data_IF_859589000006
#
_entry.id   IF_859589000006
#
_cell.length_a   1.000
_cell.length_b   1.000
_cell.length_c   1.000
_cell.angle_alpha   90.00
_cell.angle_beta   90.00
_cell.angle_gamma   90.00
#
_symmetry.space_group_name_H-M   'P 1'
#
loop_
_entity.id
_entity.type
_entity.pdbx_description
1 polymer ?
#
# COMPACT_ATOMS: atom_id res chain seq x y z
N UNK A 1 96.46 -0.09 55.67
CA UNK A 1 97.57 -1.57 55.66
C UNK A 1 95.92 -2.94 55.25
N UNK A 2 96.99 -2.95 54.20
CA UNK A 2 97.38 -4.62 54.50
C UNK A 2 96.28 -5.47 54.46
N UNK A 3 96.03 -6.24 53.46
CA UNK A 3 97.03 -7.12 52.36
C UNK A 3 95.91 -7.82 51.64
N UNK A 4 95.77 -8.44 50.49
CA UNK A 4 96.78 -8.79 49.66
C UNK A 4 96.13 -10.18 49.59
N UNK A 5 96.00 -11.45 48.60
CA UNK A 5 96.42 -12.58 48.04
C UNK A 5 95.07 -13.61 48.17
N UNK A 6 94.81 -14.28 47.48
CA UNK A 6 95.23 -14.83 46.43
C UNK A 6 94.20 -15.60 44.97
N UNK A 7 94.48 -16.10 44.14
CA UNK A 7 94.26 -16.68 42.82
C UNK A 7 93.52 -18.47 43.31
N UNK A 8 92.53 -18.56 42.82
CA UNK A 8 92.68 -20.06 42.33
C UNK A 8 91.72 -20.28 41.34
N UNK A 9 92.23 -20.65 40.03
CA UNK A 9 91.78 -21.35 39.25
C UNK A 9 90.99 -22.43 38.84
N UNK A 10 90.06 -22.67 37.88
CA UNK A 10 89.86 -23.74 37.41
C UNK A 10 88.60 -24.21 37.79
N UNK A 11 87.05 -24.21 36.86
CA UNK A 11 87.05 -25.20 35.60
C UNK A 11 85.75 -24.78 35.05
N UNK A 12 86.29 -24.31 33.70
CA UNK A 12 85.43 -24.49 32.61
C UNK A 12 85.30 -26.08 32.20
N UNK A 13 83.50 -26.21 32.76
CA UNK A 13 82.68 -27.18 31.87
C UNK A 13 81.49 -26.23 31.20
N UNK A 14 81.97 -26.62 29.66
CA UNK A 14 81.71 -26.44 28.37
C UNK A 14 80.85 -26.91 28.46
N UNK A 15 79.18 -26.54 29.40
CA UNK A 15 77.72 -27.12 28.61
C UNK A 15 77.14 -26.31 27.50
N UNK A 16 77.55 -26.80 26.28
CA UNK A 16 77.01 -26.52 24.69
C UNK A 16 75.64 -26.97 24.91
N UNK A 17 74.78 -26.01 24.99
CA UNK A 17 73.31 -26.30 24.94
C UNK A 17 73.21 -26.13 23.21
N UNK A 18 72.88 -27.21 22.04
CA UNK A 18 72.32 -27.46 21.19
C UNK A 18 71.16 -26.70 21.31
N UNK A 19 70.62 -25.46 21.33
CA UNK A 19 69.43 -24.77 20.54
C UNK A 19 68.88 -24.99 18.95
N UNK A 20 68.18 -26.37 19.06
CA UNK A 20 67.85 -27.09 17.79
C UNK A 20 66.98 -25.78 17.77
N UNK A 21 67.27 -24.74 16.63
CA UNK A 21 66.30 -23.46 15.72
C UNK A 21 65.45 -24.52 14.99
N UNK A 22 64.36 -24.62 15.68
CA UNK A 22 63.30 -25.16 14.74
C UNK A 22 62.38 -23.94 14.16
N UNK A 23 63.26 -23.42 12.87
CA UNK A 23 62.49 -22.71 11.84
C UNK A 23 60.95 -22.88 11.54
N UNK A 24 60.12 -23.07 12.15
CA UNK A 24 59.08 -23.22 11.84
C UNK A 24 58.33 -22.45 10.84
N UNK A 25 58.59 -22.06 9.72
CA UNK A 25 57.97 -21.34 8.93
C UNK A 25 56.97 -20.54 9.31
N UNK A 26 56.70 -19.68 10.33
CA UNK A 26 55.43 -18.51 10.81
C UNK A 26 55.30 -17.73 9.31
N UNK A 27 54.57 -18.34 8.23
CA UNK A 27 53.77 -17.49 7.28
C UNK A 27 53.41 -16.69 7.75
N UNK A 28 54.17 -15.03 7.75
CA UNK A 28 53.42 -14.07 8.30
C UNK A 28 52.61 -13.67 7.37
N UNK A 29 50.99 -14.27 7.59
CA UNK A 29 50.00 -13.85 6.90
C UNK A 29 49.66 -12.36 7.14
N UNK A 30 49.98 -11.34 6.20
CA UNK A 30 49.83 -9.88 5.89
C UNK A 30 48.59 -9.93 7.19
N UNK A 31 48.73 -9.40 8.15
CA UNK A 31 47.45 -8.83 9.02
C UNK A 31 46.37 -7.78 8.46
N UNK A 32 46.91 -7.31 7.32
CA UNK A 32 45.76 -6.15 6.83
C UNK A 32 44.83 -6.93 5.86
N UNK A 33 44.82 -8.11 5.40
CA UNK A 33 43.70 -9.07 4.97
C UNK A 33 42.39 -8.64 5.73
N UNK A 34 42.34 -9.52 7.36
CA UNK A 34 41.55 -8.91 7.79
C UNK A 34 40.87 -7.73 8.05
N UNK A 35 41.17 -6.64 8.33
CA UNK A 35 40.57 -4.99 8.13
C UNK A 35 40.54 -4.76 7.02
N UNK A 36 40.68 -5.10 5.87
CA UNK A 36 40.19 -4.66 4.74
C UNK A 36 39.19 -5.96 4.48
N UNK A 37 38.66 -7.02 4.36
CA UNK A 37 37.97 -7.88 4.64
C UNK A 37 36.33 -6.89 5.44
N UNK A 38 36.82 -6.61 6.75
CA UNK A 38 35.81 -6.16 7.05
C UNK A 38 35.32 -4.84 7.07
N UNK A 39 36.20 -4.16 6.15
CA UNK A 39 35.85 -2.69 5.53
C UNK A 39 34.85 -2.76 4.64
N UNK A 40 35.08 -3.96 3.41
CA UNK A 40 34.94 -4.26 2.46
C UNK A 40 33.17 -4.73 2.44
N UNK A 41 33.21 -5.58 3.60
CA UNK A 41 31.48 -5.89 4.06
C UNK A 41 30.90 -4.67 4.34
N UNK A 42 31.62 -3.92 5.33
CA UNK A 42 30.52 -2.73 5.79
C UNK A 42 30.40 -1.78 5.05
N UNK A 43 30.99 -1.43 4.10
CA UNK A 43 31.34 -0.57 2.43
C UNK A 43 30.04 -1.31 2.08
N UNK A 44 29.87 -2.31 1.75
CA UNK A 44 28.80 -3.11 1.17
C UNK A 44 27.76 -2.87 1.55
N UNK A 45 27.34 -3.44 2.82
CA UNK A 45 26.31 -3.08 3.38
C UNK A 45 25.90 -1.83 3.48
N UNK A 46 26.57 -1.14 4.14
CA UNK A 46 26.15 0.06 4.22
C UNK A 46 25.72 1.16 2.96
N UNK A 47 26.60 0.74 1.32
CA UNK A 47 25.93 0.91 0.34
C UNK A 47 24.48 0.48 0.08
N UNK A 48 23.83 -0.58 0.31
CA UNK A 48 23.24 -1.52 0.08
C UNK A 48 22.15 -0.68 0.80
N UNK A 49 22.36 -0.40 2.04
CA UNK A 49 21.51 0.38 3.17
C UNK A 49 20.98 1.75 2.56
N UNK A 50 22.34 2.59 1.97
CA UNK A 50 22.00 3.60 1.43
C UNK A 50 21.18 3.41 0.24
N UNK A 51 21.51 2.72 -0.71
CA UNK A 51 20.47 2.18 -1.49
C UNK A 51 19.26 1.88 -1.34
N UNK A 52 19.06 1.47 -0.72
CA UNK A 52 17.55 0.90 0.14
C UNK A 52 16.77 2.28 0.68
N UNK A 53 17.31 3.09 1.50
CA UNK A 53 16.93 4.35 1.88
C UNK A 53 16.57 5.74 1.11
N UNK A 54 18.06 5.72 0.26
CA UNK A 54 18.10 7.17 0.15
C UNK A 54 18.28 7.09 -1.92
N UNK A 55 17.76 5.61 -2.63
CA UNK A 55 17.41 5.61 -4.06
C UNK A 55 16.21 6.04 -3.84
N UNK A 56 16.00 7.22 -5.16
CA UNK A 56 14.64 7.69 -5.05
C UNK A 56 13.57 6.18 -5.67
N UNK A 57 12.54 6.36 -4.90
CA UNK A 57 11.93 5.05 -5.60
C UNK A 57 12.17 4.33 -6.55
N UNK A 58 13.23 3.39 -6.79
CA UNK A 58 13.80 2.75 -8.02
C UNK A 58 11.98 2.53 -8.72
N UNK A 59 11.35 2.82 -9.69
CA UNK A 59 10.24 2.11 -9.68
C UNK A 59 10.11 0.79 -9.77
N UNK A 60 9.35 0.61 -8.74
CA UNK A 60 9.26 -1.20 -8.15
C UNK A 60 8.94 -1.86 -9.22
N UNK A 61 10.28 -2.52 -9.96
CA UNK A 61 10.01 -3.50 -11.06
C UNK A 61 8.59 -4.43 -10.78
N UNK A 62 8.66 -4.38 -9.61
CA UNK A 62 7.23 -5.51 -8.84
C UNK A 62 6.18 -4.89 -9.17
N UNK A 63 5.68 -3.55 -8.76
CA UNK A 63 4.53 -3.04 -9.10
C UNK A 63 4.13 -3.06 -10.18
N UNK A 64 2.67 -3.58 -10.45
CA UNK A 64 2.30 -3.65 -11.50
C UNK A 64 1.40 -2.72 -12.15
N UNK A 65 1.98 -2.11 -12.97
CA UNK A 65 1.26 -0.89 -14.04
C UNK A 65 0.00 -0.72 -13.84
N UNK A 66 -0.69 0.35 -13.67
CA UNK A 66 -2.38 0.21 -14.55
C UNK A 66 -2.12 0.00 -15.78
N UNK A 67 -2.97 -1.37 -16.36
CA UNK A 67 -3.11 -1.43 -17.67
C UNK A 67 -4.08 -1.26 -18.15
N UNK A 68 -4.77 -0.50 -18.25
CA UNK A 68 -6.65 -0.19 -18.71
C UNK A 68 -6.80 -1.03 -20.37
N UNK A 69 -8.26 -1.14 -20.57
CA UNK A 69 -8.26 -2.61 -21.63
C UNK A 69 -9.99 -2.11 -21.92
N UNK A 70 -10.31 -2.23 -23.35
CA UNK A 70 -11.87 -1.76 -23.59
C UNK A 70 -12.33 -3.24 -23.62
N UNK A 71 -11.88 -4.70 -23.27
CA UNK A 71 -12.73 -5.49 -23.06
C UNK A 71 -13.49 -5.76 -22.30
N UNK A 72 -14.94 -6.20 -22.38
CA UNK A 72 -15.67 -6.22 -21.36
C UNK A 72 -16.31 -7.61 -20.91
N UNK A 73 -15.30 -8.74 -21.52
CA UNK A 73 -15.28 -9.66 -20.63
C UNK A 73 -15.63 -10.02 -19.13
N UNK A 74 -16.49 -10.85 -18.86
CA UNK A 74 -16.32 -11.27 -17.35
C UNK A 74 -15.64 -11.91 -17.03
N UNK A 75 -14.78 -11.19 -16.23
CA UNK A 75 -14.15 -12.33 -15.60
C UNK A 75 -14.73 -12.78 -13.82
N UNK A 76 -13.98 -13.67 -13.72
CA UNK A 76 -14.49 -14.55 -12.55
C UNK A 76 -13.46 -14.31 -11.44
N UNK A 77 -13.80 -13.43 -10.05
CA UNK A 77 -12.52 -13.03 -9.62
C UNK A 77 -13.40 -13.66 -7.92
N UNK A 78 -12.51 -13.48 -6.61
CA UNK A 78 -13.04 -13.83 -5.63
C UNK A 78 -12.20 -13.34 -4.52
N UNK A 79 -12.84 -12.80 -3.31
CA UNK A 79 -12.06 -12.05 -2.56
C UNK A 79 -12.74 -12.48 -0.60
N UNK A 80 -11.88 -13.05 -0.93
CA UNK A 80 -12.22 -13.78 1.02
C UNK A 80 -13.37 -14.33 1.10
N UNK A 81 -14.08 -15.50 -0.22
CA UNK A 81 -15.28 -15.91 -0.19
C UNK A 81 -15.87 -15.26 -1.06
N UNK A 82 -16.01 -14.07 -1.31
CA UNK A 82 -17.12 -13.12 -2.01
C UNK A 82 -16.45 -13.56 -3.30
N UNK A 83 -17.39 -14.19 -4.41
CA UNK A 83 -17.09 -14.23 -5.78
C UNK A 83 -17.66 -12.87 -6.45
N UNK A 84 -17.30 -12.59 -7.53
CA UNK A 84 -17.31 -11.32 -8.06
C UNK A 84 -16.98 -11.90 -9.41
N UNK A 85 -18.03 -10.97 -11.00
CA UNK A 85 -18.19 -11.54 -11.89
C UNK A 85 -18.03 -9.89 -12.32
N UNK A 86 -16.89 -9.62 -13.27
CA UNK A 86 -16.65 -7.91 -13.33
C UNK A 86 -16.06 -8.00 -14.53
N UNK A 87 -16.14 -7.07 -15.19
CA UNK A 87 -16.39 -6.46 -16.52
C UNK A 87 -14.40 -6.26 -17.07
N UNK A 88 -13.58 -6.87 -17.36
CA UNK A 88 -12.11 -6.87 -17.78
C UNK A 88 -12.13 -5.14 -17.64
N UNK A 89 -12.88 -4.20 -18.62
CA UNK A 89 -12.30 -2.99 -18.69
C UNK A 89 -12.81 -1.87 -17.03
N UNK A 90 -13.58 -2.42 -16.03
CA UNK A 90 -13.08 -2.16 -14.76
C UNK A 90 -12.18 -2.65 -14.07
N UNK A 91 -11.50 -3.63 -14.63
CA UNK A 91 -9.85 -3.85 -14.07
C UNK A 91 -8.80 -2.80 -14.34
N UNK A 92 -7.99 -2.61 -13.07
CA UNK A 92 -7.28 -1.86 -13.05
C UNK A 92 -6.04 -2.34 -13.77
N UNK A 93 -5.37 -3.71 -13.13
CA UNK A 93 -4.57 -4.64 -13.42
C UNK A 93 -5.02 -5.92 -14.29
N UNK A 94 -3.75 -5.83 -15.00
CA UNK A 94 -3.72 -7.15 -16.13
C UNK A 94 -3.51 -8.58 -15.20
N UNK A 95 -3.06 -8.14 -13.96
CA UNK A 95 -3.03 -9.77 -13.34
C UNK A 95 -4.29 -9.72 -12.73
N UNK A 96 -5.31 -8.96 -12.54
CA UNK A 96 -6.59 -9.34 -11.76
C UNK A 96 -7.57 -9.68 -13.14
N UNK A 97 -7.33 -9.40 -14.49
CA UNK A 97 -8.16 -10.02 -15.30
C UNK A 97 -7.85 -11.84 -15.95
N UNK A 98 -7.03 -11.97 -15.01
CA UNK A 98 -6.01 -13.89 -15.72
C UNK A 98 -7.53 -13.96 -14.36
N UNK A 99 -8.25 -13.65 -13.52
CA UNK A 99 -9.81 -14.24 -12.75
C UNK A 99 -8.78 -14.71 -11.23
N UNK A 100 -9.53 -15.40 -10.70
CA UNK A 100 -9.05 -15.86 -9.54
C UNK A 100 -9.44 -15.43 -8.22
N UNK A 101 -8.60 -16.31 -6.90
CA UNK A 101 -8.94 -15.30 -5.68
C UNK A 101 -7.41 -13.93 -5.77
N UNK A 102 -8.01 -13.35 -4.81
CA UNK A 102 -7.00 -12.17 -4.57
C UNK A 102 -7.41 -11.31 -3.32
N UNK A 103 -6.68 -10.58 -2.60
CA UNK A 103 -6.81 -10.18 -1.34
C UNK A 103 -7.57 -8.93 -1.58
N UNK A 104 -7.23 -8.23 -3.03
CA UNK A 104 -7.51 -6.98 -3.07
C UNK A 104 -7.98 -6.89 -4.87
N UNK A 105 -8.84 -6.37 -4.80
CA UNK A 105 -9.49 -5.94 -6.88
C UNK A 105 -9.38 -4.57 -6.60
N UNK A 106 -8.95 -4.01 -7.50
CA UNK A 106 -8.77 -2.32 -8.11
C UNK A 106 -8.87 -2.46 -8.88
N UNK A 107 -10.20 -1.04 -9.21
CA UNK A 107 -11.30 -0.97 -10.26
C UNK A 107 -11.52 0.25 -10.66
N UNK A 108 -11.64 1.14 -11.58
CA UNK A 108 -12.17 2.22 -11.80
C UNK A 108 -13.33 1.92 -12.52
N UNK A 109 -14.14 3.82 -12.38
CA UNK A 109 -15.44 3.81 -12.92
C UNK A 109 -15.81 5.15 -13.28
N UNK A 110 -16.33 5.89 -14.16
CA UNK A 110 -16.67 7.03 -14.91
C UNK A 110 -17.92 7.84 -14.28
N UNK A 111 -17.82 8.40 -13.56
CA UNK A 111 -19.22 9.12 -13.94
C UNK A 111 -19.87 9.90 -15.11
N UNK A 112 -21.20 10.27 -15.29
CA UNK A 112 -22.17 9.79 -13.90
C UNK A 112 -22.82 8.28 -14.01
N UNK A 113 -21.94 7.26 -15.06
CA UNK A 113 -22.98 6.19 -15.52
C UNK A 113 -22.26 5.13 -14.70
N UNK A 114 -21.30 5.52 -14.56
CA UNK A 114 -20.15 4.73 -13.92
C UNK A 114 -19.99 3.08 -14.67
N UNK A 115 -19.57 3.65 -15.88
CA UNK A 115 -19.11 2.58 -17.14
C UNK A 115 -17.36 2.23 -16.74
N UNK A 116 -17.21 1.73 -17.26
CA UNK A 116 -15.91 0.83 -17.18
C UNK A 116 -14.82 1.69 -18.44
N UNK A 117 -13.91 1.44 -18.49
CA UNK A 117 -12.54 2.23 -19.50
C UNK A 117 -13.39 2.06 -20.67
N UNK A 118 -12.84 2.88 -21.26
CA UNK A 118 -13.20 2.44 -23.03
C UNK A 118 -12.26 3.32 -23.90
N UNK A 119 -11.56 3.49 -25.21
CA UNK A 119 -10.98 3.80 -25.84
C UNK A 119 -11.11 5.69 -25.88
N UNK A 120 -12.50 5.44 -26.10
CA UNK A 120 -12.94 6.79 -26.57
C UNK A 120 -12.92 7.70 -25.17
N UNK A 121 -13.03 6.95 -24.11
CA UNK A 121 -13.06 7.52 -22.74
C UNK A 121 -11.95 7.48 -22.13
N UNK A 122 -10.55 7.43 -22.55
CA UNK A 122 -9.31 7.43 -22.47
C UNK A 122 -8.57 8.72 -21.83
N UNK A 123 -8.85 9.82 -22.49
CA UNK A 123 -8.39 11.35 -22.27
C UNK A 123 -9.04 11.33 -20.76
N UNK A 124 -10.45 10.63 -20.76
CA UNK A 124 -11.39 11.20 -19.21
C UNK A 124 -10.87 10.43 -18.16
N UNK A 125 -9.78 9.22 -18.23
CA UNK A 125 -9.13 8.65 -16.99
C UNK A 125 -7.86 9.20 -17.01
N UNK A 126 -7.42 9.90 -17.72
CA UNK A 126 -5.70 9.62 -17.72
C UNK A 126 -5.81 11.49 -16.83
N UNK A 127 -6.71 11.80 -16.76
CA UNK A 127 -6.63 13.24 -16.02
C UNK A 127 -6.76 13.44 -14.59
N UNK A 128 -6.10 13.85 -13.66
CA UNK A 128 -6.28 14.05 -12.14
C UNK A 128 -6.76 15.81 -12.13
N UNK A 129 -7.57 16.47 -12.32
CA UNK A 129 -8.35 17.75 -12.33
C UNK A 129 -8.95 17.47 -10.82
N UNK A 130 -9.22 18.68 -10.52
CA UNK A 130 -10.36 18.62 -9.43
C UNK A 130 -11.83 18.21 -9.94
N UNK A 131 -12.23 18.56 -10.77
CA UNK A 131 -13.56 18.23 -11.37
C UNK A 131 -12.84 16.75 -12.36
N UNK A 132 -12.38 15.73 -12.02
CA UNK A 132 -12.06 14.25 -12.90
C UNK A 132 -13.74 13.76 -12.21
N UNK A 133 -14.11 12.77 -13.53
CA UNK A 133 -15.73 12.30 -13.38
C UNK A 133 -15.00 10.31 -12.87
N UNK A 134 -13.28 10.26 -12.56
CA UNK A 134 -13.09 9.32 -12.29
C UNK A 134 -13.56 8.96 -11.10
N UNK A 135 -13.88 7.71 -10.49
CA UNK A 135 -14.17 6.76 -8.86
C UNK A 135 -12.94 5.33 -9.32
N UNK A 136 -12.63 5.84 -8.04
CA UNK A 136 -11.58 4.65 -7.94
C UNK A 136 -12.40 3.98 -7.01
N UNK A 137 -12.55 2.64 -7.28
CA UNK A 137 -12.92 1.26 -6.31
C UNK A 137 -12.28 0.10 -5.99
N UNK A 138 -11.94 -0.13 -4.91
CA UNK A 138 -11.19 -0.77 -4.20
C UNK A 138 -12.00 -1.76 -3.22
N UNK A 139 -12.18 -3.69 -3.96
CA UNK A 139 -13.00 -4.19 -2.75
C UNK A 139 -11.64 -4.95 -2.00
N UNK A 140 -11.51 -5.09 -0.97
CA UNK A 140 -10.47 -5.77 -0.36
C UNK A 140 -11.04 -6.75 1.27
N UNK A 141 -9.70 -7.69 1.17
CA UNK A 141 -10.22 -8.20 2.58
C UNK A 141 -10.31 -6.98 3.64
N UNK A 142 -11.18 -7.23 5.06
CA UNK A 142 -11.44 -6.38 6.21
C UNK A 142 -11.74 -7.44 6.94
N UNK A 143 -11.03 -7.86 8.12
CA UNK A 143 -11.53 -8.15 9.54
C UNK A 143 -12.10 -7.53 10.71
N UNK A 144 -11.97 -6.11 10.43
CA UNK A 144 -13.00 -5.29 11.20
C UNK A 144 -14.47 -5.18 10.74
N UNK A 145 -15.34 -6.04 10.66
CA UNK A 145 -16.36 -5.97 10.20
C UNK A 145 -17.36 -5.01 11.12
N UNK A 146 -16.58 -3.15 10.89
CA UNK A 146 -17.42 -2.53 11.32
C UNK A 146 -18.52 -2.05 10.33
N UNK A 147 -19.87 -1.65 10.76
CA UNK A 147 -20.73 -0.97 10.00
C UNK A 147 -20.16 0.60 10.34
N UNK A 148 -20.62 1.40 8.90
CA UNK A 148 -20.70 3.00 9.04
C UNK A 148 -20.68 3.44 10.47
N UNK A 149 -22.02 2.90 10.87
CA UNK A 149 -22.48 3.67 12.44
C UNK A 149 -21.40 3.07 13.64
N UNK A 150 -20.77 1.98 13.17
CA UNK A 150 -20.05 1.57 14.43
C UNK A 150 -18.23 2.83 14.13
N UNK A 151 -18.25 2.56 12.71
CA UNK A 151 -16.84 2.84 12.48
C UNK A 151 -16.99 4.83 13.44
N UNK A 152 -18.51 5.11 12.99
CA UNK A 152 -18.66 6.65 13.38
C UNK A 152 -18.52 6.85 14.88
N UNK A 153 -19.47 6.08 15.75
CA UNK A 153 -19.40 5.57 16.73
C UNK A 153 -17.97 5.46 17.36
N UNK A 154 -17.26 4.49 17.16
CA UNK A 154 -15.98 3.82 17.69
C UNK A 154 -14.87 4.56 17.50
N UNK A 155 -14.79 4.98 16.07
CA UNK A 155 -13.05 5.34 15.71
C UNK A 155 -13.35 6.80 14.94
N UNK A 156 -14.42 7.51 14.28
CA UNK A 156 -14.73 9.07 14.12
C UNK A 156 -14.70 9.72 15.20
N UNK A 157 -15.51 9.40 16.03
CA UNK A 157 -16.19 10.22 16.94
C UNK A 157 -14.84 10.91 18.24
N UNK A 158 -13.83 9.77 18.62
CA UNK A 158 -13.01 9.75 19.36
C UNK A 158 -12.07 10.79 18.74
N UNK A 159 -12.05 11.47 16.92
CA UNK A 159 -10.74 11.67 16.75
C UNK A 159 -11.53 13.53 16.06
N UNK A 160 -12.99 13.90 16.21
CA UNK A 160 -13.59 15.11 15.73
C UNK A 160 -12.75 15.90 16.68
N UNK A 161 -13.08 17.26 16.54
CA UNK A 161 -13.08 18.74 17.97
C UNK A 161 -13.74 18.71 18.32
N UNK A 162 -15.08 18.40 18.38
CA UNK A 162 -16.56 18.43 18.22
C UNK A 162 -17.43 17.43 17.73
N UNK A 163 -18.29 16.85 19.39
CA UNK A 163 -19.21 15.58 18.97
C UNK A 163 -20.12 16.11 17.88
N UNK A 164 -21.06 17.49 18.07
CA UNK A 164 -22.07 18.38 17.61
C UNK A 164 -21.88 18.12 15.85
N UNK A 165 -20.96 18.37 15.88
CA UNK A 165 -20.80 19.18 14.12
C UNK A 165 -21.21 20.20 13.80
N UNK A 166 -21.72 20.41 12.68
CA UNK A 166 -21.63 21.55 11.96
C UNK A 166 -22.71 21.10 11.07
N UNK A 167 -23.58 22.10 10.40
CA UNK A 167 -24.31 21.98 9.00
C UNK A 167 -23.38 22.19 7.99
N UNK A 168 -23.53 21.00 7.50
CA UNK A 168 -22.65 21.19 6.01
C UNK A 168 -23.15 21.28 4.96
N UNK A 169 -22.71 21.35 3.44
CA UNK A 169 -22.66 21.32 2.48
C UNK A 169 -24.26 19.97 2.07
N UNK A 170 -24.91 20.11 0.89
CA UNK A 170 -25.80 19.17 0.49
C UNK A 170 -26.36 18.26 1.06
N UNK A 171 -26.88 18.65 2.47
CA UNK A 171 -27.33 18.05 3.42
C UNK A 171 -26.65 17.15 4.24
N UNK A 172 -25.40 17.09 4.21
CA UNK A 172 -24.31 16.58 5.49
C UNK A 172 -24.00 17.18 6.42
N UNK A 173 -23.88 16.52 7.50
CA UNK A 173 -23.28 17.21 8.84
C UNK A 173 -21.51 16.96 8.83
N UNK A 174 -21.33 18.50 8.85
CA UNK A 174 -19.63 17.80 8.96
C UNK A 174 -18.88 18.34 10.10
N UNK A 175 -18.19 17.16 10.27
CA UNK A 175 -17.27 16.61 11.35
C UNK A 175 -15.58 17.17 11.15
N UNK A 176 -14.90 18.35 11.75
CA UNK A 176 -13.98 18.76 11.81
C UNK A 176 -13.02 17.89 13.08
N UNK A 177 -11.71 17.25 12.08
CA UNK A 177 -10.88 16.06 12.94
C UNK A 177 -9.52 17.39 14.05
N UNK A 178 -9.52 16.70 14.76
CA UNK A 178 -8.61 17.59 15.61
C UNK A 178 -7.20 17.61 15.17
N UNK A 179 -6.25 18.37 15.41
CA UNK A 179 -4.95 18.38 14.51
C UNK A 179 -3.86 17.64 15.00
N UNK A 180 -3.92 16.60 16.41
CA UNK A 180 -3.25 16.08 16.81
C UNK A 180 -3.69 14.39 15.97
N UNK A 181 -4.25 14.21 15.33
CA UNK A 181 -4.92 12.95 14.59
C UNK A 181 -4.30 12.61 13.20
N UNK A 182 -4.40 11.12 12.57
CA UNK A 182 -4.12 10.79 11.55
C UNK A 182 -4.84 11.61 10.51
N UNK A 183 -6.09 12.27 10.98
CA UNK A 183 -7.50 12.82 9.74
C UNK A 183 -7.21 13.94 10.00
N UNK A 184 -6.24 15.10 10.65
CA UNK A 184 -5.98 16.00 10.48
C UNK A 184 -5.83 17.17 9.33
N UNK A 185 -6.26 16.71 8.33
CA UNK A 185 -6.22 17.26 6.54
C UNK A 185 -7.60 16.74 6.26
N UNK A 186 -8.50 16.65 6.70
CA UNK A 186 -9.23 15.98 6.56
C UNK A 186 -11.08 16.52 7.05
N UNK A 187 -12.07 16.59 6.06
CA UNK A 187 -13.31 16.76 7.33
C UNK A 187 -14.19 15.40 6.90
N UNK A 188 -14.59 15.03 8.10
CA UNK A 188 -15.75 13.89 8.11
C UNK A 188 -16.91 14.38 7.49
N UNK A 189 -17.61 14.34 6.53
CA UNK A 189 -19.35 14.49 5.92
C UNK A 189 -20.19 12.80 6.65
N UNK A 190 -21.19 13.44 7.49
CA UNK A 190 -22.35 12.59 7.41
C UNK A 190 -23.19 12.56 6.95
N UNK A 191 -23.65 11.73 6.02
CA UNK A 191 -25.41 12.00 5.04
C UNK A 191 -26.05 10.93 5.84
N UNK A 192 -27.28 11.15 5.89
CA UNK A 192 -28.21 10.15 6.55
C UNK A 192 -28.49 9.40 5.50
N UNK A 193 -29.28 8.22 5.48
CA UNK A 193 -29.79 7.64 4.47
C UNK A 193 -30.76 6.36 5.14
N UNK A 194 -31.76 5.58 4.20
CA UNK A 194 -32.25 4.73 5.22
C UNK A 194 -32.06 3.82 5.57
N UNK A 195 -30.71 3.66 5.07
CA UNK A 195 -30.15 2.15 5.61
C UNK A 195 -28.91 2.59 6.38
N UNK A 196 -29.28 3.51 7.00
CA UNK A 196 -28.14 4.26 8.41
C UNK A 196 -27.71 5.05 7.86
N UNK A 197 -26.01 5.32 8.37
CA UNK A 197 -25.43 6.82 7.98
C UNK A 197 -24.56 6.27 6.76
N UNK A 198 -23.63 7.15 6.00
CA UNK A 198 -22.81 7.33 4.87
C UNK A 198 -21.71 8.28 5.36
N UNK A 199 -20.41 7.64 5.60
CA UNK A 199 -19.56 8.29 6.10
C UNK A 199 -18.46 8.56 4.99
N UNK A 200 -18.19 9.91 4.72
CA UNK A 200 -17.13 10.89 3.49
C UNK A 200 -16.10 11.18 4.38
N UNK A 201 -14.88 11.01 4.14
CA UNK A 201 -13.50 11.45 4.72
C UNK A 201 -13.24 12.58 3.46
N UNK A 202 -13.01 13.35 3.52
CA UNK A 202 -12.71 14.20 2.27
C UNK A 202 -11.74 14.90 2.47
N UNK A 203 -10.11 15.43 2.00
CA UNK A 203 -8.98 15.94 1.96
C UNK A 203 -9.45 17.26 1.69
N UNK A 204 -8.79 18.19 2.69
CA UNK A 204 -9.51 19.50 3.00
C UNK A 204 -9.03 20.42 1.56
N UNK A 205 -8.73 21.40 0.70
CA UNK A 205 -8.43 22.09 0.00
C UNK A 205 -7.07 22.86 0.57
N UNK A 206 -5.72 22.69 -0.04
CA UNK A 206 -5.00 23.49 -0.04
C UNK A 206 -3.86 23.18 -1.52
N UNK A 207 -2.89 24.42 -0.86
CA UNK A 207 -2.34 24.25 -2.84
C UNK A 207 -1.51 23.65 -2.48
N UNK A 208 -1.29 22.28 -1.94
CA UNK A 208 -0.44 21.18 -2.26
C UNK A 208 -1.48 19.87 -2.23
N UNK A 209 -2.10 20.36 -2.11
CA UNK A 209 -3.65 19.41 -2.71
C UNK A 209 -5.04 20.08 -3.47
N UNK A 210 -4.74 20.88 -4.45
CA UNK A 210 -5.13 21.52 -5.50
C UNK A 210 -6.33 20.69 -6.16
N UNK A 211 -6.65 19.27 -5.96
CA UNK A 211 -7.45 18.28 -6.46
C UNK A 211 -8.06 17.52 -5.60
N UNK A 212 -8.60 17.71 -4.09
CA UNK A 212 -8.84 16.90 -3.08
C UNK A 212 -10.09 15.77 -3.47
N UNK A 213 -9.77 14.94 -2.65
CA UNK A 213 -10.80 13.70 -3.25
C UNK A 213 -11.40 13.17 -1.92
N UNK A 214 -12.62 12.61 -1.78
CA UNK A 214 -13.66 11.91 -0.73
C UNK A 214 -13.56 10.80 -1.02
N UNK A 215 -13.55 9.78 0.72
CA UNK A 215 -13.26 8.38 0.42
C UNK A 215 -14.30 7.89 1.05
N UNK A 216 -15.05 6.23 0.81
CA UNK A 216 -15.86 6.11 1.42
C UNK A 216 -15.45 4.84 1.61
N UNK A 217 -15.46 4.27 3.00
CA UNK A 217 -15.34 2.44 3.09
C UNK A 217 -16.48 2.04 3.97
N UNK A 218 -17.24 0.90 3.06
CA UNK A 218 -18.25 0.40 3.76
C UNK A 218 -18.04 -1.21 3.38
N UNK A 219 -18.93 -1.87 4.83
CA UNK A 219 -18.56 -3.46 4.22
C UNK A 219 -19.99 -3.40 3.47
N UNK A 220 -19.54 -4.81 2.52
CA UNK A 220 -20.29 -5.21 1.52
C UNK A 220 -20.43 -6.95 1.47
N UNK A 221 -19.39 -7.69 2.22
CA UNK A 221 -19.99 -8.87 2.76
C UNK A 221 -19.36 -8.88 3.98
N UNK A 222 -19.72 -10.50 4.64
CA UNK A 222 -18.41 -10.66 5.96
C UNK A 222 -16.68 -10.78 5.13
N UNK A 223 -15.75 -10.02 6.31
CA UNK A 223 -14.67 -9.62 6.39
C UNK A 223 -14.22 -9.42 5.06
N UNK A 224 -15.33 -8.75 4.08
CA UNK A 224 -15.08 -8.02 2.37
C UNK A 224 -15.47 -6.29 2.81
N UNK A 225 -14.34 -5.74 2.82
CA UNK A 225 -14.87 -3.92 2.41
C UNK A 225 -14.82 -3.37 0.84
N UNK A 226 -15.61 -2.47 0.19
CA UNK A 226 -15.50 -1.83 -0.39
C UNK A 226 -14.87 0.18 -0.09
N UNK A 227 -13.51 0.49 -0.40
CA UNK A 227 -13.43 1.41 -0.39
C UNK A 227 -13.67 2.13 -2.06
N UNK A 228 -14.18 3.38 -2.17
CA UNK A 228 -14.34 4.36 -3.13
C UNK A 228 -13.76 5.63 -2.84
N UNK A 229 -13.29 5.91 -3.88
CA UNK A 229 -12.83 7.57 -3.69
C UNK A 229 -13.36 8.50 -5.44
N UNK A 230 -13.77 9.59 -5.04
CA UNK A 230 -14.09 10.62 -5.97
C UNK A 230 -13.61 11.65 -5.86
N UNK A 231 -13.84 12.56 -6.84
CA UNK A 231 -13.06 14.02 -6.27
C UNK A 231 -14.05 15.09 -5.80
N UNK A 232 -13.93 15.86 -5.06
CA UNK A 232 -14.62 16.92 -3.78
C UNK A 232 -15.70 17.39 -4.74
N UNK A 233 -15.14 17.60 -6.12
CA UNK A 233 -16.14 18.22 -6.65
C UNK A 233 -17.31 18.22 -6.90
N UNK A 234 -17.53 16.75 -7.08
CA UNK A 234 -19.02 15.68 -6.99
C UNK A 234 -19.32 15.45 -5.65
N UNK A 235 -19.21 16.31 -4.55
CA UNK A 235 -19.86 15.63 -3.04
C UNK A 235 -21.62 16.14 -3.42
N UNK A 236 -21.62 17.14 -4.06
CA UNK A 236 -23.16 17.29 -4.59
C UNK A 236 -23.86 16.15 -4.36
N UNK A 237 -23.38 15.52 -5.42
CA UNK A 237 -23.70 14.24 -5.82
C UNK A 237 -23.56 12.53 -5.13
N UNK A 238 -23.21 12.99 -3.77
CA UNK A 238 -22.65 11.67 -3.06
C UNK A 238 -23.42 10.96 -2.77
N UNK A 239 -25.42 11.29 -2.66
CA UNK A 239 -26.04 10.17 -2.43
C UNK A 239 -26.36 8.80 -3.67
N UNK A 240 -26.44 10.13 -5.33
CA UNK A 240 -26.55 9.32 -6.28
C UNK A 240 -25.14 8.18 -6.55
N UNK A 241 -23.73 8.56 -6.33
CA UNK A 241 -22.56 8.04 -6.40
C UNK A 241 -22.97 6.64 -5.37
N UNK A 242 -23.57 6.72 -4.35
CA UNK A 242 -23.49 6.19 -3.52
C UNK A 242 -24.21 4.85 -3.60
N UNK A 243 -25.47 5.20 -4.14
CA UNK A 243 -26.35 4.58 -4.41
C UNK A 243 -26.25 3.75 -6.04
N UNK A 244 -25.50 4.43 -6.77
CA UNK A 244 -24.95 3.86 -8.08
C UNK A 244 -23.72 2.78 -8.06
N UNK A 245 -22.68 3.08 -7.09
CA UNK A 245 -22.15 2.23 -6.89
C UNK A 245 -22.46 1.27 -6.06
N UNK A 246 -23.47 1.21 -5.11
CA UNK A 246 -24.23 -0.11 -4.45
C UNK A 246 -24.70 -1.15 -5.87
N UNK A 247 -25.54 0.11 -6.64
CA UNK A 247 -26.20 -1.35 -7.80
C UNK A 247 -25.26 -1.95 -8.80
N UNK A 248 -23.60 -0.89 -8.89
CA UNK A 248 -22.72 -1.82 -9.88
C UNK A 248 -22.53 -2.94 -8.73
N UNK A 249 -21.94 -2.72 -7.80
CA UNK A 249 -21.23 -3.83 -6.62
C UNK A 249 -22.40 -5.08 -6.59
N UNK A 250 -23.41 -4.69 -6.74
CA UNK A 250 -25.06 -5.74 -6.67
C UNK A 250 -24.79 -6.93 -7.90
N UNK A 251 -24.91 -5.85 -8.93
CA UNK A 251 -24.21 -6.46 -10.41
C UNK A 251 -22.70 -7.57 -10.74
N UNK A 252 -22.14 -7.18 -10.34
CA UNK A 252 -20.97 -7.85 -9.94
C UNK A 252 -21.16 -9.23 -9.21
N UNK A 253 -21.52 -9.38 -8.12
CA UNK A 253 -22.24 -10.39 -7.38
C UNK A 253 -23.05 -11.10 -7.84
N UNK A 254 -23.99 -11.04 -9.15
CA UNK A 254 -24.48 -12.08 -10.09
C UNK A 254 -23.99 -12.38 -10.59
N UNK A 255 -24.22 -14.16 -10.52
CA UNK A 255 -23.64 -15.03 -11.22
C UNK A 255 -24.13 -14.96 -13.10
N UNK A 256 -23.02 -15.13 -14.04
CA UNK A 256 -23.82 -15.59 -15.06
C UNK A 256 -24.87 -16.13 -15.60
N UNK A 257 -25.86 -15.98 -16.14
CA UNK A 257 -27.13 -16.97 -16.53
C UNK A 257 -25.95 -18.11 -17.75
N UNK A 258 -25.82 -18.83 -17.44
CA UNK A 258 -25.41 -20.57 -18.49
C UNK A 258 -25.25 -19.95 -20.09
N UNK A 259 -26.73 -18.75 -20.21
CA UNK A 259 -27.48 -19.27 -21.50
C UNK A 259 -26.58 -17.76 -22.43
N UNK A 260 -25.87 -17.12 -21.00
CA UNK A 260 -25.08 -15.84 -22.02
C UNK A 260 -23.55 -16.61 -22.04
N UNK A 261 -22.87 -17.68 -21.82
CA UNK A 261 -21.44 -18.23 -22.20
C UNK A 261 -21.50 -18.53 -22.82
N UNK A 262 -22.92 -19.27 -23.45
CA UNK A 262 -22.96 -20.39 -24.68
C UNK A 262 -23.09 -19.58 -25.94
N UNK A 263 -23.84 -18.20 -25.54
CA UNK A 263 -23.54 -17.31 -27.02
C UNK A 263 -21.99 -16.12 -27.19
N UNK A 264 -21.33 -16.51 -26.45
CA UNK A 264 -20.55 -15.65 -26.88
C UNK A 264 -19.40 -16.69 -27.68
N UNK A 265 -19.66 -17.95 -27.13
CA UNK A 265 -18.44 -19.54 -27.20
C UNK A 265 -19.18 -19.45 -28.90
N UNK A 266 -20.45 -19.17 -29.12
CA UNK A 266 -20.44 -19.37 -31.01
C UNK A 266 -19.64 -18.65 -31.70
N UNK A 267 -19.76 -16.79 -31.51
CA UNK A 267 -19.29 -16.00 -31.77
C UNK A 267 -17.67 -15.95 -32.26
N UNK A 268 -17.04 -16.79 -31.80
CA UNK A 268 -15.35 -17.07 -31.58
C UNK A 268 -15.51 -18.05 -32.76
#
# INVERSE_FOLDING_TARGET
MLGLIGASQADRVEMAMTYSDSDGLIRRRSGWMIPLGVFLVTFVLSALLLIYYLAPSAPNFLEEQVSPTSRTDLVALRVHGLKLWIPANYLQYASSRRGGAFKDVAMFALLPDLSGWSDDDAPSFSGNTADSPVVYLLIREERLNLTEADRLARIYMAHVADNKGTAGPFGLTQYAFRDDTGYRNEDLFVGQTPTGPQLLRCVRFSPRVPSPSCLRDTPIAHDVALSYRFKRAHLAEWRQIGQAIGRLVARFKEEPRENALQGEQRRR
#
